data_IF_461430103143
#
_entry.id   IF_461430103143
#
_cell.length_a   1.000
_cell.length_b   1.000
_cell.length_c   1.000
_cell.angle_alpha   90.00
_cell.angle_beta   90.00
_cell.angle_gamma   90.00
#
_symmetry.space_group_name_H-M   'P 1'
#
loop_
_entity.id
_entity.type
_entity.pdbx_description
1 polymer ?
#
# COMPACT_ATOMS: atom_id res chain seq x y z
N UNK A 1 43.34 16.25 -6.99
CA UNK A 1 42.06 15.12 -6.17
C UNK A 1 40.45 16.03 -6.07
N UNK A 2 39.78 15.20 -6.70
CA UNK A 2 38.27 15.76 -6.75
C UNK A 2 37.52 14.87 -6.32
N UNK A 3 37.15 15.48 -4.53
CA UNK A 3 36.20 14.98 -4.21
C UNK A 3 34.88 14.30 -4.53
N UNK A 4 34.72 12.73 -4.46
CA UNK A 4 33.53 12.46 -5.20
C UNK A 4 32.55 13.00 -4.24
N UNK A 5 31.64 13.68 -5.15
CA UNK A 5 29.95 14.28 -4.69
C UNK A 5 29.32 13.04 -4.02
N UNK A 6 29.54 12.69 -2.96
CA UNK A 6 28.89 11.48 -2.20
C UNK A 6 26.81 11.81 -2.47
N UNK A 7 26.91 11.07 -3.85
CA UNK A 7 25.30 10.99 -4.75
C UNK A 7 24.41 10.51 -3.28
N UNK A 8 23.70 10.95 -2.15
CA UNK A 8 22.79 10.82 -1.40
C UNK A 8 21.81 9.91 -2.45
N UNK A 9 21.34 8.46 -2.19
CA UNK A 9 20.68 8.59 -3.00
C UNK A 9 18.93 9.07 -2.89
N UNK A 10 18.33 9.83 -3.27
CA UNK A 10 17.07 10.47 -3.69
C UNK A 10 16.12 9.59 -3.25
N UNK A 11 15.34 10.27 -2.21
CA UNK A 11 13.94 9.23 -2.49
C UNK A 11 13.45 10.01 -3.30
N UNK A 12 12.70 8.75 -4.05
CA UNK A 12 11.30 9.43 -5.67
C UNK A 12 10.31 9.60 -4.57
N UNK A 13 9.38 10.65 -4.76
CA UNK A 13 7.99 10.70 -4.81
C UNK A 13 6.80 10.36 -5.40
N UNK A 14 6.34 9.22 -6.16
CA UNK A 14 4.60 8.99 -6.29
C UNK A 14 3.86 9.55 -6.27
N UNK A 15 2.80 10.28 -6.78
CA UNK A 15 1.71 10.65 -6.08
C UNK A 15 0.84 10.48 -7.80
N UNK A 16 -0.44 9.47 -6.62
CA UNK A 16 -1.37 9.03 -7.43
C UNK A 16 -2.55 10.02 -7.44
N UNK A 17 -3.03 11.24 -8.20
CA UNK A 17 -4.35 11.99 -8.08
C UNK A 17 -5.39 11.34 -8.26
N UNK A 18 -6.72 10.56 -7.84
CA UNK A 18 -7.90 10.09 -8.07
C UNK A 18 -8.12 11.37 -9.23
N UNK A 19 -8.83 10.59 -11.00
CA UNK A 19 -9.46 11.70 -11.42
C UNK A 19 -10.76 12.01 -10.82
N UNK A 20 -11.00 13.41 -11.26
CA UNK A 20 -12.54 14.35 -10.78
C UNK A 20 -12.54 15.37 -10.90
N UNK A 21 -13.65 15.91 -11.19
CA UNK A 21 -13.56 17.09 -11.79
C UNK A 21 -13.18 18.45 -11.05
N UNK A 22 -13.10 19.61 -11.60
CA UNK A 22 -12.24 20.50 -10.95
C UNK A 22 -12.14 20.88 -9.36
N UNK A 23 -11.20 20.56 -8.73
CA UNK A 23 -10.50 20.31 -7.45
C UNK A 23 -10.49 21.44 -7.31
N UNK A 24 -10.78 22.13 -6.28
CA UNK A 24 -10.10 23.19 -5.57
C UNK A 24 -8.35 23.40 -5.67
N UNK A 25 -7.26 24.20 -5.30
CA UNK A 25 -6.27 23.96 -4.65
C UNK A 25 -6.49 23.86 -3.29
N UNK A 26 -6.15 22.30 -3.16
CA UNK A 26 -5.82 21.69 -1.24
C UNK A 26 -6.32 20.05 -1.57
N UNK A 27 -7.06 18.98 -2.79
CA UNK A 27 -6.88 17.67 -2.69
C UNK A 27 -5.50 17.06 -3.01
N UNK A 28 -5.14 16.90 -1.74
CA UNK A 28 -3.91 15.51 -1.51
C UNK A 28 -4.30 14.59 -2.32
N UNK A 29 -3.59 13.74 -2.98
CA UNK A 29 -4.10 12.76 -3.77
C UNK A 29 -3.48 11.91 -2.66
N UNK A 30 -3.56 10.26 -3.45
CA UNK A 30 -2.83 9.20 -2.65
C UNK A 30 -0.88 9.67 -3.18
N UNK A 31 -0.29 9.44 -2.20
CA UNK A 31 1.26 9.04 -2.01
C UNK A 31 1.72 8.18 -1.67
N UNK A 32 2.51 8.03 -2.64
CA UNK A 32 3.61 6.96 -2.22
C UNK A 32 5.34 7.17 -2.15
N UNK A 33 5.93 7.02 -1.32
CA UNK A 33 7.61 7.68 -1.45
C UNK A 33 7.90 6.20 -1.54
N UNK A 34 8.77 6.39 -2.19
CA UNK A 34 10.02 4.83 -2.69
C UNK A 34 11.14 5.51 -2.13
N UNK A 35 11.54 4.62 -1.06
CA UNK A 35 12.99 4.68 -0.32
C UNK A 35 13.95 4.78 -1.45
N UNK A 36 15.60 4.71 -0.96
CA UNK A 36 16.40 4.10 -1.51
C UNK A 36 16.67 2.96 -1.72
N UNK A 37 17.12 3.01 -2.46
CA UNK A 37 17.45 1.38 -3.11
C UNK A 37 16.24 0.31 -3.11
N UNK A 38 15.25 1.61 -4.08
CA UNK A 38 14.11 0.52 -4.31
C UNK A 38 13.43 0.18 -5.51
N UNK A 39 12.83 -0.76 -5.84
CA UNK A 39 12.28 -0.70 -7.40
C UNK A 39 11.04 -1.14 -7.44
N UNK A 40 10.31 -0.45 -7.87
CA UNK A 40 8.52 0.06 -7.81
C UNK A 40 7.67 -0.23 -9.26
N UNK A 41 7.13 -1.27 -9.67
CA UNK A 41 6.63 -0.89 -10.99
C UNK A 41 5.39 -0.79 -10.16
N UNK A 42 4.68 -0.01 -11.62
CA UNK A 42 3.45 0.55 -11.52
C UNK A 42 2.29 -0.88 -12.73
N UNK A 43 1.91 -1.73 -12.14
CA UNK A 43 1.39 -2.47 -13.55
C UNK A 43 0.00 -1.43 -13.42
N UNK A 44 -0.29 -1.25 -12.82
CA UNK A 44 -1.99 -0.64 -13.22
C UNK A 44 -2.31 0.69 -12.63
N UNK A 45 -2.84 1.86 -13.18
CA UNK A 45 -2.88 2.90 -12.60
C UNK A 45 -4.48 3.33 -13.79
N UNK A 46 -5.38 3.10 -13.41
CA UNK A 46 -6.87 3.45 -14.02
C UNK A 46 -7.56 4.37 -13.24
N UNK A 47 -8.25 5.45 -13.70
CA UNK A 47 -9.39 6.27 -12.85
C UNK A 47 -10.49 6.01 -13.79
N UNK A 48 -11.96 5.86 -13.10
CA UNK A 48 -13.24 5.98 -14.03
C UNK A 48 -13.88 6.96 -13.11
N UNK A 49 -14.89 7.51 -13.88
CA UNK A 49 -16.25 8.48 -13.28
C UNK A 49 -17.27 7.38 -13.49
N UNK A 50 -18.02 6.99 -12.46
CA UNK A 50 -18.98 6.17 -12.76
C UNK A 50 -20.30 7.09 -12.25
N UNK A 51 -20.43 8.38 -12.52
CA UNK A 51 -21.78 9.40 -12.07
C UNK A 51 -21.88 10.01 -10.58
N UNK A 52 -21.87 8.45 -9.92
CA UNK A 52 -21.78 9.40 -8.14
C UNK A 52 -20.37 9.12 -7.72
N UNK A 53 -19.19 8.21 -8.29
CA UNK A 53 -18.42 7.68 -7.42
C UNK A 53 -16.99 8.10 -8.62
N UNK A 54 -15.72 8.05 -7.61
CA UNK A 54 -14.82 7.70 -8.40
C UNK A 54 -13.92 6.73 -8.15
N UNK A 55 -13.37 5.39 -9.35
CA UNK A 55 -13.39 4.53 -8.95
C UNK A 55 -11.74 4.63 -9.60
N UNK A 56 -11.00 4.12 -8.40
CA UNK A 56 -9.43 3.67 -8.76
C UNK A 56 -9.56 2.30 -8.74
N UNK A 57 -8.39 2.03 -9.86
CA UNK A 57 -7.65 0.41 -9.94
C UNK A 57 -5.79 0.96 -9.86
N UNK A 58 -5.70 0.65 -9.01
CA UNK A 58 -3.81 0.94 -8.43
C UNK A 58 -3.27 -0.45 -8.05
N UNK A 59 -2.36 -0.86 -9.39
CA UNK A 59 -1.71 -1.83 -8.63
C UNK A 59 -0.26 -1.47 -8.75
N UNK A 60 0.52 -1.93 -7.84
CA UNK A 60 1.83 -1.73 -7.72
C UNK A 60 2.68 -3.05 -7.17
N UNK A 61 3.91 -3.61 -8.03
CA UNK A 61 4.86 -4.06 -8.23
C UNK A 61 6.26 -3.93 -7.23
N UNK A 62 6.38 -3.97 -5.42
CA UNK A 62 7.86 -3.77 -4.96
C UNK A 62 8.60 -5.08 -5.52
N UNK A 63 9.63 -4.65 -6.30
CA UNK A 63 10.44 -5.90 -6.68
C UNK A 63 11.31 -5.90 -5.36
N UNK A 64 11.83 -4.58 -4.75
CA UNK A 64 13.07 -4.44 -3.89
C UNK A 64 12.90 -3.33 -3.39
N UNK A 65 13.50 -3.09 -1.98
CA UNK A 65 13.86 -1.83 -1.15
C UNK A 65 12.42 -2.06 -0.19
N UNK A 66 12.27 -0.33 -0.01
CA UNK A 66 10.89 -0.10 0.86
C UNK A 66 10.03 0.99 0.30
N UNK A 67 8.58 1.27 0.22
CA UNK A 67 7.90 2.01 0.26
C UNK A 67 7.10 2.60 1.54
N UNK A 68 6.86 3.72 1.31
CA UNK A 68 5.87 4.78 2.39
C UNK A 68 4.99 4.82 1.68
N UNK A 69 3.13 4.45 1.96
CA UNK A 69 2.16 5.04 1.11
C UNK A 69 1.16 5.82 2.35
N UNK A 70 0.56 7.04 1.66
CA UNK A 70 -0.50 7.35 2.64
C UNK A 70 -2.06 7.17 1.55
N UNK A 71 -2.48 6.62 1.73
CA UNK A 71 -3.79 6.60 1.10
C UNK A 71 -5.44 7.15 1.67
N UNK A 72 -5.50 7.93 0.99
CA UNK A 72 -7.06 8.18 1.25
C UNK A 72 -8.12 7.35 1.37
N UNK A 73 -8.82 7.47 1.88
CA UNK A 73 -9.98 6.38 2.26
C UNK A 73 -10.76 6.64 0.54
N UNK A 74 -10.51 5.37 -0.47
CA UNK A 74 -11.23 4.88 -1.28
C UNK A 74 -12.72 4.31 -1.56
N UNK A 75 -13.32 4.88 -2.83
CA UNK A 75 -14.49 4.32 -3.03
C UNK A 75 -14.77 2.63 -2.63
N UNK A 76 -15.77 2.07 -2.26
CA UNK A 76 -15.68 0.45 -2.09
C UNK A 76 -15.41 -0.16 -3.25
N UNK A 77 -16.39 0.65 -4.70
CA UNK A 77 -15.51 -0.08 -6.15
C UNK A 77 -13.77 0.06 -6.32
N UNK A 78 -13.33 1.34 -5.53
CA UNK A 78 -12.13 1.44 -5.80
C UNK A 78 -11.31 0.15 -5.31
N UNK A 79 -10.03 -0.17 -6.06
CA UNK A 79 -8.76 -1.12 -5.60
C UNK A 79 -7.49 -0.27 -5.38
N UNK A 80 -6.40 -0.79 -4.38
CA UNK A 80 -5.59 -0.55 -4.16
C UNK A 80 -4.26 -1.65 -3.81
N UNK A 81 -3.82 -1.96 -4.41
CA UNK A 81 -3.15 -3.19 -4.26
C UNK A 81 -1.43 -3.00 -4.16
N UNK A 82 -0.47 -3.37 -3.59
CA UNK A 82 0.63 -3.35 -3.45
C UNK A 82 1.46 -4.81 -3.62
N UNK A 83 1.70 -5.34 -4.40
CA UNK A 83 2.22 -6.64 -4.93
C UNK A 83 3.96 -6.68 -4.15
N UNK A 84 4.34 -7.69 -3.46
CA UNK A 84 5.54 -8.07 -2.75
C UNK A 84 6.01 -9.37 -3.35
N UNK A 85 7.01 -9.41 -3.07
CA UNK A 85 7.34 -10.90 -3.50
C UNK A 85 6.91 -12.44 -2.97
N UNK A 86 6.53 -11.69 -1.47
CA UNK A 86 5.64 -13.28 -1.01
C UNK A 86 4.25 -12.88 -0.57
N UNK A 87 3.66 -12.19 -1.60
CA UNK A 87 2.27 -11.65 -1.23
C UNK A 87 1.59 -10.19 -1.76
N UNK A 88 0.59 -9.46 -1.67
CA UNK A 88 -0.23 -8.87 -1.91
C UNK A 88 -0.88 -8.04 -1.02
N UNK A 89 -1.02 -6.67 -0.67
CA UNK A 89 -1.43 -6.06 0.46
C UNK A 89 -2.54 -5.25 -0.04
N UNK A 90 -3.59 -5.33 0.12
CA UNK A 90 -4.96 -4.60 -0.29
C UNK A 90 -4.71 -3.35 0.60
N UNK A 91 -5.07 -2.24 0.54
CA UNK A 91 -5.21 -0.91 1.02
C UNK A 91 -6.36 -0.08 0.66
N UNK A 92 -7.22 0.65 1.82
CA UNK A 92 -8.25 1.27 1.74
C UNK A 92 -7.69 2.22 3.11
N UNK A 93 -7.54 3.53 2.72
CA UNK A 93 -7.31 4.67 3.65
C UNK A 93 -6.43 4.26 4.32
N UNK A 94 -5.06 4.64 4.27
CA UNK A 94 -4.28 3.69 4.77
C UNK A 94 -3.00 4.27 4.88
N UNK A 95 -2.06 4.69 6.11
CA UNK A 95 -0.68 4.96 6.20
C UNK A 95 0.29 3.76 6.48
N UNK A 96 1.01 3.39 5.33
CA UNK A 96 1.55 1.98 5.12
C UNK A 96 2.81 1.87 5.13
N UNK A 97 3.81 1.26 5.86
CA UNK A 97 5.15 1.37 5.41
C UNK A 97 5.32 -0.58 4.80
N UNK A 98 5.77 -0.69 3.38
CA UNK A 98 5.81 -2.08 3.32
C UNK A 98 7.29 -2.04 2.94
N UNK A 99 8.20 -3.63 2.95
CA UNK A 99 9.33 -3.60 2.39
C UNK A 99 9.01 -5.13 1.30
N UNK A 100 10.19 -5.01 0.65
CA UNK A 100 9.65 -5.88 -0.54
C UNK A 100 10.12 -7.70 0.03
N UNK A 101 10.71 -7.70 1.46
CA UNK A 101 10.54 -8.37 2.37
C UNK A 101 9.18 -9.67 2.68
N UNK A 102 8.40 -8.40 2.65
CA UNK A 102 7.06 -8.68 2.69
C UNK A 102 7.09 -8.26 4.58
N UNK A 103 7.67 -7.70 4.64
CA UNK A 103 7.08 -6.62 6.38
C UNK A 103 6.55 -5.54 5.87
N UNK A 104 5.19 -5.78 6.73
CA UNK A 104 4.34 -4.64 6.33
C UNK A 104 4.10 -4.01 7.84
N UNK A 105 4.29 -2.99 7.82
CA UNK A 105 3.69 -1.88 8.97
C UNK A 105 2.48 -0.76 8.49
N UNK A 106 2.00 -0.97 9.51
CA UNK A 106 0.32 0.09 9.39
C UNK A 106 0.48 1.02 10.77
N UNK A 107 0.26 2.39 10.21
CA UNK A 107 0.39 3.51 10.95
C UNK A 107 -0.74 4.10 11.55
N UNK A 108 -1.72 4.29 10.58
CA UNK A 108 -2.96 4.76 10.50
C UNK A 108 -4.12 3.43 9.12
N UNK A 109 -5.15 3.62 10.43
CA UNK A 109 -6.11 2.45 9.28
C UNK A 109 -5.50 0.96 9.33
N UNK A 110 -5.92 0.03 8.19
CA UNK A 110 -5.89 -1.24 7.80
C UNK A 110 -5.30 -1.66 6.61
N UNK A 111 -4.84 -2.86 6.71
CA UNK A 111 -4.26 -3.43 5.52
C UNK A 111 -4.76 -5.12 5.19
N UNK A 112 -4.85 -5.34 4.33
CA UNK A 112 -5.34 -6.86 4.16
C UNK A 112 -4.17 -7.65 3.26
N UNK A 113 -3.62 -8.33 3.86
CA UNK A 113 -2.50 -9.23 3.57
C UNK A 113 -2.88 -10.29 2.94
N UNK A 114 -2.03 -10.69 1.67
CA UNK A 114 -2.69 -12.15 1.09
C UNK A 114 -1.05 -12.68 1.04
N UNK A 115 -0.63 -13.97 1.17
CA UNK A 115 0.84 -14.65 0.94
C UNK A 115 0.45 -16.39 1.13
N UNK A 116 1.82 -16.82 0.89
CA UNK A 116 1.88 -17.93 0.53
C UNK A 116 2.87 -18.01 2.25
N UNK A 117 2.04 -19.28 2.58
CA UNK A 117 2.83 -19.41 4.07
C UNK A 117 3.74 -20.25 3.67
N UNK A 118 4.49 -20.94 4.32
CA UNK A 118 5.31 -22.28 4.52
C UNK A 118 5.37 -23.50 3.74
N UNK A 119 3.73 -23.36 3.78
CA UNK A 119 2.98 -24.82 3.25
C UNK A 119 2.79 -24.32 2.01
N UNK A 120 3.03 -23.71 1.37
CA UNK A 120 2.66 -23.34 0.02
C UNK A 120 0.58 -23.01 0.12
N UNK A 121 0.74 -22.51 1.06
CA UNK A 121 -0.86 -22.33 1.39
C UNK A 121 -1.49 -20.55 1.71
N UNK A 122 -2.24 -20.26 0.38
CA UNK A 122 -2.73 -18.20 0.58
C UNK A 122 -3.66 -18.21 1.97
N UNK A 123 -2.67 -17.62 3.01
CA UNK A 123 -3.27 -17.41 3.87
C UNK A 123 -3.89 -15.50 3.95
N UNK A 124 -5.04 -14.88 4.50
CA UNK A 124 -5.15 -13.73 4.44
C UNK A 124 -4.92 -13.24 5.86
N UNK A 125 -4.60 -11.70 6.07
CA UNK A 125 -4.03 -11.53 7.78
C UNK A 125 -4.75 -10.13 7.49
N UNK A 126 -5.60 -9.67 8.48
CA UNK A 126 -5.47 -8.13 8.94
C UNK A 126 -4.53 -7.47 9.73
N UNK A 127 -4.09 -6.58 9.22
CA UNK A 127 -2.90 -6.00 10.11
C UNK A 127 -3.57 -4.29 10.06
N UNK A 128 -3.69 -4.06 11.72
CA UNK A 128 -4.61 -2.85 12.02
C UNK A 128 -3.32 -1.63 12.17
N UNK A 129 -3.84 -0.14 12.39
CA UNK A 129 -2.94 0.52 12.97
C UNK A 129 -2.12 0.25 14.40
N UNK A 130 -0.91 0.22 14.41
CA UNK A 130 0.09 0.05 15.01
C UNK A 130 0.46 -1.32 15.57
N UNK A 131 -0.16 -2.13 14.43
CA UNK A 131 0.25 -2.98 13.95
C UNK A 131 1.51 -3.35 12.91
N UNK A 132 2.49 -4.60 12.39
CA UNK A 132 3.24 -5.17 12.15
C UNK A 132 3.00 -6.84 11.55
N UNK A 133 3.00 -7.08 10.08
CA UNK A 133 3.20 -8.14 9.37
C UNK A 133 4.33 -8.76 9.55
N UNK A 134 5.12 -9.55 9.80
CA UNK A 134 6.20 -10.26 9.61
C UNK A 134 5.99 -11.69 8.60
N UNK A 135 6.44 -11.54 7.56
CA UNK A 135 5.94 -12.74 6.33
C UNK A 135 7.35 -14.22 7.33
N UNK A 136 7.92 -13.96 7.83
CA UNK A 136 9.30 -15.21 7.86
C UNK A 136 8.18 -16.11 9.15
N UNK A 137 7.75 -15.14 9.95
CA UNK A 137 6.83 -15.58 10.94
C UNK A 137 5.50 -16.15 10.67
N UNK A 138 4.89 -15.33 9.69
CA UNK A 138 3.44 -15.42 9.29
C UNK A 138 2.85 -15.12 10.56
N UNK A 139 2.99 -13.73 11.70
CA UNK A 139 2.27 -13.52 12.78
C UNK A 139 2.23 -11.56 12.40
N UNK A 140 1.20 -11.49 13.21
CA UNK A 140 1.26 -9.78 13.21
C UNK A 140 1.28 -9.81 14.70
N UNK A 141 1.84 -8.55 15.10
CA UNK A 141 2.83 -8.04 16.30
C UNK A 141 2.52 -6.86 16.84
N UNK A 142 2.33 -6.36 17.64
CA UNK A 142 2.70 -4.42 17.62
C UNK A 142 3.80 -4.47 17.43
N UNK A 143 3.79 -3.00 16.74
CA UNK A 143 5.15 -2.57 16.60
C UNK A 143 5.81 -1.93 17.70
N UNK A 144 6.89 -2.20 17.54
CA UNK A 144 7.90 -2.00 18.92
C UNK A 144 7.76 -0.21 18.69
N UNK A 145 7.88 0.01 20.17
CA UNK A 145 7.89 1.56 20.50
C UNK A 145 6.92 2.30 19.40
N UNK A 146 5.66 1.53 19.24
CA UNK A 146 4.72 2.58 18.44
C UNK A 146 4.34 3.98 19.12
N UNK A 147 5.11 4.68 18.12
CA UNK A 147 4.37 6.20 18.28
C UNK A 147 4.10 6.99 17.21
N UNK A 148 2.07 6.95 17.16
CA UNK A 148 1.64 7.20 16.03
C UNK A 148 2.72 8.94 15.48
N UNK A 149 2.60 9.60 16.66
CA UNK A 149 3.31 11.11 16.33
C UNK A 149 4.54 11.08 15.44
N UNK A 150 5.26 10.49 16.36
CA UNK A 150 6.43 10.24 15.50
C UNK A 150 6.69 9.49 14.02
N UNK A 151 6.10 8.57 13.64
CA UNK A 151 5.67 7.72 12.55
C UNK A 151 4.96 8.51 11.69
N UNK A 152 4.24 9.05 12.33
CA UNK A 152 3.38 9.96 10.98
C UNK A 152 4.11 11.15 10.38
N UNK A 153 5.45 11.66 11.16
CA UNK A 153 6.39 12.78 10.72
C UNK A 153 6.94 12.34 8.92
N UNK A 154 7.51 11.33 8.63
CA UNK A 154 7.31 11.53 7.55
C UNK A 154 6.65 10.89 6.09
N UNK A 155 5.35 11.12 6.95
CA UNK A 155 4.10 11.10 6.03
C UNK A 155 3.80 12.55 6.02
N UNK A 156 4.29 13.39 6.74
CA UNK A 156 4.01 14.61 6.91
C UNK A 156 4.62 15.89 5.46
N UNK A 157 6.07 15.00 5.90
CA UNK A 157 7.26 15.80 4.47
C UNK A 157 6.60 15.39 3.49
N UNK A 158 6.08 13.90 3.56
CA UNK A 158 5.84 14.14 1.90
C UNK A 158 4.05 14.65 0.84
N UNK A 159 3.93 15.81 2.23
CA UNK A 159 2.57 16.29 1.94
C UNK A 159 1.64 15.12 1.90
N UNK A 160 1.43 14.28 2.91
CA UNK A 160 0.54 13.46 3.37
C UNK A 160 -0.12 14.06 4.42
N UNK A 161 -1.60 14.84 4.43
CA UNK A 161 -2.07 15.45 5.72
C UNK A 161 -3.11 14.06 6.20
N UNK A 162 -2.23 13.49 7.91
CA UNK A 162 -2.41 11.99 8.55
C UNK A 162 -4.00 13.02 9.07
N UNK A 163 -4.81 12.85 8.49
CA UNK A 163 -6.14 13.24 9.38
C UNK A 163 -6.13 11.94 10.33
N UNK A 164 -5.50 12.13 11.11
CA UNK A 164 -5.15 11.39 12.24
C UNK A 164 -6.80 11.14 13.28
N UNK A 165 -8.05 10.57 13.06
CA UNK A 165 -9.35 10.61 13.38
C UNK A 165 -9.09 10.42 15.29
N UNK A 166 -9.38 11.28 15.69
CA UNK A 166 -9.12 11.39 17.55
C UNK A 166 -9.53 9.73 18.05
N UNK A 167 -8.65 8.99 18.54
CA UNK A 167 -8.39 7.86 19.26
C UNK A 167 -9.61 6.94 18.70
N UNK A 168 -10.52 6.74 18.35
CA UNK A 168 -11.44 5.80 17.95
C UNK A 168 -11.13 4.78 16.52
N UNK A 169 -10.40 3.62 16.66
CA UNK A 169 -10.29 2.90 15.56
C UNK A 169 -11.56 2.58 15.08
N UNK A 170 -12.71 3.39 14.50
CA UNK A 170 -13.39 1.58 13.69
C UNK A 170 -12.89 1.18 12.84
N UNK A 171 -12.40 -0.11 13.79
CA UNK A 171 -12.71 -1.33 12.88
C UNK A 171 -13.01 -1.31 11.54
N UNK A 172 -12.74 -1.02 10.48
CA UNK A 172 -13.73 -1.76 9.02
C UNK A 172 -13.68 -3.01 8.67
N UNK A 173 -14.51 -3.60 8.79
CA UNK A 173 -14.69 -4.92 9.00
C UNK A 173 -15.00 -5.64 7.56
N UNK A 174 -14.80 -4.37 6.46
CA UNK A 174 -14.99 -5.17 4.76
C UNK A 174 -14.06 -6.07 4.84
N UNK A 175 -14.29 -7.33 4.80
CA UNK A 175 -13.11 -8.12 4.17
C UNK A 175 -13.19 -8.10 2.51
N UNK A 176 -11.90 -7.86 2.35
CA UNK A 176 -11.64 -7.52 0.72
C UNK A 176 -10.81 -9.04 0.68
N UNK A 177 -11.71 -9.87 -0.38
CA UNK A 177 -10.90 -10.59 -1.14
C UNK A 177 -9.74 -10.16 -1.82
N UNK A 178 -8.73 -10.15 -1.70
CA UNK A 178 -7.53 -10.15 -2.60
C UNK A 178 -7.38 -11.02 -3.23
N UNK A 179 -7.89 -11.46 -4.23
CA UNK A 179 -7.61 -12.82 -5.36
C UNK A 179 -5.74 -12.72 -5.95
N UNK A 180 -4.63 -13.44 -5.13
CA UNK A 180 -3.20 -13.26 -6.43
C UNK A 180 -3.54 -14.05 -7.35
N UNK A 181 -3.51 -13.25 -8.02
CA UNK A 181 -3.39 -13.60 -10.08
C UNK A 181 -2.60 -14.51 -10.29
N UNK A 182 -2.32 -15.80 -10.18
CA UNK A 182 -1.51 -16.59 -10.45
C UNK A 182 -1.29 -16.16 -12.16
N UNK A 183 -0.49 -16.06 -12.33
CA UNK A 183 -0.51 -15.57 -14.06
C UNK A 183 0.04 -17.35 -14.35
N UNK A 184 -1.08 -18.25 -14.32
CA UNK A 184 -1.43 -19.89 -15.38
C UNK A 184 -2.18 -19.55 -16.78
N UNK A 185 -1.01 -18.59 -17.62
CA UNK A 185 -2.02 -19.20 -18.94
C UNK A 185 -2.49 -20.59 -18.94
N UNK A 186 -4.04 -20.64 -18.92
CA UNK A 186 -4.64 -21.43 -18.89
C UNK A 186 -5.85 -21.09 -20.48
N UNK A 187 -4.78 -21.97 -21.32
CA UNK A 187 -5.63 -22.45 -22.62
C UNK A 187 -6.69 -23.52 -22.91
N UNK A 188 -7.84 -22.14 -22.63
CA UNK A 188 -9.51 -23.19 -22.72
C UNK A 188 -9.64 -23.28 -24.13
N UNK A 189 -9.43 -24.99 -24.41
CA UNK A 189 -9.88 -25.29 -25.45
C UNK A 189 -11.60 -25.35 -25.19
N UNK A 190 -12.25 -24.73 -26.48
CA UNK A 190 -13.94 -25.18 -26.37
C UNK A 190 -14.08 -26.48 -26.96
N UNK A 191 -15.23 -26.60 -25.98
CA UNK A 191 -16.26 -28.27 -26.55
C UNK A 191 -17.12 -27.54 -26.81
N UNK A 192 -18.43 -27.67 -27.77
CA UNK A 192 -19.49 -27.96 -28.57
C UNK A 192 -20.81 -27.72 -27.46
#
# INVERSE_FOLDING_TARGET
>A
EREGSDLQPIARRVIFVPGGGASGAGEQGNVVRITPNSILAIDKLTTQETGADVVNEIQLDLRAGRIMGNVKKLSAASRYEVKFPTGVAGIRGTAYIIDASGLVRVIVGSVVISYLNKDGVVVTQVVAAGQQFDPATGVVTPIPDFNPKEMAKPFQEIGGNLNMPPTSYAVDNTIYYVSPTTGAGGNGGGVQ
#
